data_IF_356312721441
#
_entry.id   IF_356312721441
#
_cell.length_a   1.000
_cell.length_b   1.000
_cell.length_c   1.000
_cell.angle_alpha   90.00
_cell.angle_beta   90.00
_cell.angle_gamma   90.00
#
_symmetry.space_group_name_H-M   'P 1'
#
loop_
_entity.id
_entity.type
_entity.pdbx_description
1 polymer ?
#
# COMPACT_ATOMS: atom_id res chain seq x y z
N UNK A 1 -15.24 -12.33 -7.47
CA UNK A 1 -15.88 -11.11 -8.06
C UNK A 1 -16.25 -10.45 -8.72
N UNK A 2 -17.64 -10.59 -9.61
CA UNK A 2 -18.26 -9.74 -10.40
C UNK A 2 -18.65 -8.59 -10.32
N UNK A 3 -17.39 -7.78 -10.56
CA UNK A 3 -18.27 -6.07 -10.14
C UNK A 3 -18.62 -5.58 -11.31
N UNK A 4 -20.05 -5.03 -10.95
CA UNK A 4 -20.89 -4.06 -12.00
C UNK A 4 -19.68 -3.67 -13.25
N UNK A 5 -20.13 -3.09 -14.73
CA UNK A 5 -19.11 -2.06 -15.40
C UNK A 5 -18.94 -0.96 -15.06
N UNK A 6 -17.88 -0.12 -14.67
CA UNK A 6 -17.87 1.21 -14.18
C UNK A 6 -17.42 0.93 -12.44
N UNK A 7 -17.71 -0.06 -11.93
CA UNK A 7 -17.18 0.34 -10.29
C UNK A 7 -15.72 0.48 -10.28
N UNK A 8 -15.26 1.40 -9.46
CA UNK A 8 -14.32 1.70 -9.09
C UNK A 8 -13.96 1.46 -7.69
N UNK A 9 -12.56 0.96 -7.31
CA UNK A 9 -12.14 1.01 -5.83
C UNK A 9 -11.69 3.08 -5.95
N UNK A 10 -12.56 3.37 -5.21
CA UNK A 10 -12.10 4.75 -5.12
C UNK A 10 -12.82 5.45 -3.26
N UNK A 11 -12.11 4.38 -2.67
CA UNK A 11 -12.68 5.01 -1.36
C UNK A 11 -12.23 6.26 -0.59
N UNK A 12 -13.12 7.29 0.08
CA UNK A 12 -12.94 8.19 0.46
C UNK A 12 -11.48 8.21 1.64
N UNK A 13 -10.87 8.95 1.97
CA UNK A 13 -10.33 8.97 3.06
C UNK A 13 -10.13 8.41 4.72
N UNK A 14 -11.61 8.82 4.67
CA UNK A 14 -12.55 8.11 6.14
C UNK A 14 -12.44 6.47 5.91
N UNK A 15 -13.21 6.12 4.88
CA UNK A 15 -13.51 4.84 4.61
C UNK A 15 -12.39 3.81 4.31
N UNK A 16 -10.59 4.69 4.10
CA UNK A 16 -9.37 3.95 4.06
C UNK A 16 -9.49 3.47 5.28
N UNK A 17 -9.55 4.49 6.38
CA UNK A 17 -9.06 5.12 7.73
C UNK A 17 -9.78 3.37 8.67
N UNK A 18 -11.33 3.58 8.43
CA UNK A 18 -11.93 2.81 9.55
C UNK A 18 -12.07 1.57 8.98
N UNK A 19 -12.08 1.11 7.58
CA UNK A 19 -13.08 0.05 7.08
C UNK A 19 -11.56 -0.87 6.60
N UNK A 20 -11.04 -0.07 5.88
CA UNK A 20 -9.22 -0.88 5.88
C UNK A 20 -7.79 -1.00 6.59
N UNK A 21 -7.74 0.35 7.34
CA UNK A 21 -6.48 0.02 7.92
C UNK A 21 -6.76 0.11 9.21
N UNK A 22 -7.93 0.14 10.16
CA UNK A 22 -8.23 -0.07 11.31
C UNK A 22 -8.41 -1.76 11.59
N UNK A 23 -8.87 -2.39 11.08
CA UNK A 23 -9.22 -3.88 11.12
C UNK A 23 -8.00 -4.35 10.78
N UNK A 24 -7.14 -3.94 10.16
CA UNK A 24 -5.85 -4.79 9.65
C UNK A 24 -4.73 -4.11 11.13
N UNK A 25 -4.92 -2.76 11.60
CA UNK A 25 -3.81 -3.48 12.86
C UNK A 25 -4.78 -3.90 14.06
N UNK A 26 -5.64 -3.69 14.03
CA UNK A 26 -6.40 -4.83 15.24
C UNK A 26 -6.43 -6.34 14.70
N UNK A 27 -6.26 -6.48 13.58
CA UNK A 27 -6.18 -7.93 13.21
C UNK A 27 -5.00 -8.33 12.28
N UNK A 28 -3.81 -8.38 12.59
CA UNK A 28 -3.04 -9.37 11.20
C UNK A 28 -3.43 -10.29 10.60
N UNK A 29 -4.54 -10.99 11.08
CA UNK A 29 -5.08 -11.92 9.83
C UNK A 29 -6.31 -11.21 8.82
N UNK A 30 -6.57 -10.10 9.35
CA UNK A 30 -7.03 -9.20 8.24
C UNK A 30 -6.31 -9.06 6.99
N UNK A 31 -7.34 -9.66 5.61
CA UNK A 31 -6.91 -9.63 4.41
C UNK A 31 -8.31 -8.71 3.75
N UNK A 32 -7.51 -7.79 3.21
CA UNK A 32 -8.37 -6.88 2.22
C UNK A 32 -8.35 -7.40 0.97
N UNK A 33 -9.77 -7.91 -0.45
CA UNK A 33 -9.18 -8.13 -1.71
C UNK A 33 -9.01 -6.85 -2.43
N UNK A 34 -9.23 -5.73 -1.93
CA UNK A 34 -8.96 -4.72 -2.34
C UNK A 34 -7.09 -4.24 -2.69
N UNK A 35 -6.67 -4.31 -1.06
CA UNK A 35 -5.14 -3.76 -0.68
C UNK A 35 -4.45 -4.80 -0.53
N UNK A 36 -3.31 -5.08 -1.41
CA UNK A 36 -2.53 -5.82 -1.12
C UNK A 36 -1.35 -5.76 0.02
N UNK A 37 -0.95 -6.54 0.50
CA UNK A 37 0.47 -6.37 0.95
C UNK A 37 1.64 -6.38 0.30
N UNK A 38 2.42 -5.22 0.94
CA UNK A 38 3.68 -5.03 0.09
C UNK A 38 4.65 -4.73 1.11
N UNK A 39 5.88 -5.02 0.71
CA UNK A 39 7.36 -4.35 1.21
C UNK A 39 7.95 -3.85 0.34
N UNK A 40 7.93 -2.03 0.53
CA UNK A 40 7.89 -1.00 -0.37
C UNK A 40 9.73 -1.09 0.22
N UNK A 41 10.34 -1.72 0.43
CA UNK A 41 12.38 -1.64 0.48
C UNK A 41 12.50 -2.71 -0.23
N UNK A 42 11.47 -4.18 -0.44
CA UNK A 42 11.84 -4.88 -1.12
C UNK A 42 11.83 -4.65 -2.24
N UNK A 43 10.36 -3.98 -2.74
CA UNK A 43 9.51 -3.65 -4.14
C UNK A 43 10.15 -2.69 -4.84
N UNK A 44 10.50 -2.24 -6.21
CA UNK A 44 10.41 -1.34 -7.06
C UNK A 44 9.25 -0.55 -6.91
N UNK A 45 9.21 0.73 -7.39
CA UNK A 45 7.62 1.33 -7.62
C UNK A 45 6.78 1.08 -9.34
N UNK A 46 7.81 0.19 -9.89
CA UNK A 46 7.29 -0.48 -11.37
C UNK A 46 6.85 -1.37 -11.38
N UNK A 47 7.05 -2.42 -10.20
CA UNK A 47 6.53 -3.56 -9.95
C UNK A 47 5.72 -3.50 -9.01
N UNK A 48 5.17 -2.54 -8.53
CA UNK A 48 3.86 -2.40 -7.40
C UNK A 48 2.43 -2.51 -8.39
N UNK A 49 2.57 -2.21 -9.45
CA UNK A 49 1.25 -2.74 -10.44
C UNK A 49 0.61 -4.02 -10.96
N UNK A 50 1.71 -5.01 -10.99
CA UNK A 50 1.75 -6.08 -10.83
C UNK A 50 1.55 -6.88 -9.45
N UNK A 51 1.82 -6.28 -8.56
CA UNK A 51 1.18 -6.65 -6.67
C UNK A 51 -0.05 -6.11 -6.18
N UNK A 52 -0.71 -5.00 -6.95
CA UNK A 52 -1.74 -4.79 -6.66
C UNK A 52 -2.86 -6.01 -7.54
N UNK A 53 -4.18 -6.08 -5.86
CA UNK A 53 -5.31 -6.79 -6.02
C UNK A 53 -6.33 -6.17 -6.90
N UNK A 54 -6.33 -5.13 -6.99
CA UNK A 54 -7.45 -4.10 -7.58
C UNK A 54 -7.05 -2.99 -8.25
N UNK A 55 -7.70 -2.18 -8.81
CA UNK A 55 -6.94 -0.93 -9.32
C UNK A 55 -6.74 -0.60 -10.91
N UNK A 56 -6.90 0.04 -11.47
CA UNK A 56 -6.60 0.67 -12.78
C UNK A 56 -5.17 1.39 -13.18
N UNK A 57 -5.75 2.34 -12.24
CA UNK A 57 -4.62 4.21 -12.62
C UNK A 57 -4.08 4.03 -11.00
N UNK A 58 -5.03 4.04 -10.02
CA UNK A 58 -4.45 3.51 -8.89
C UNK A 58 -4.64 2.67 -7.80
N UNK A 59 -3.28 2.32 -6.72
CA UNK A 59 -3.19 1.10 -6.31
C UNK A 59 -2.93 1.18 -4.83
N UNK A 60 -3.49 0.26 -4.34
CA UNK A 60 -3.74 0.37 -2.57
C UNK A 60 -2.77 -0.55 -2.02
N UNK A 61 -2.06 -0.41 -1.30
CA UNK A 61 -1.09 -1.18 -0.64
C UNK A 61 -0.65 -0.87 0.92
N UNK A 62 -0.88 -2.52 1.54
CA UNK A 62 0.01 -2.21 3.00
C UNK A 62 1.40 -2.08 3.09
N UNK A 63 2.06 -1.64 3.96
CA UNK A 63 2.75 -1.50 3.83
C UNK A 63 2.89 -1.60 5.24
N UNK A 64 3.97 -2.34 5.69
CA UNK A 64 5.04 -2.88 7.03
C UNK A 64 5.63 -1.32 6.96
N UNK A 65 5.35 -0.85 7.92
CA UNK A 65 6.10 0.08 9.02
C UNK A 65 7.45 0.13 8.73
N UNK A 66 8.70 -0.39 8.55
CA UNK A 66 10.06 -0.38 8.72
C UNK A 66 10.46 0.70 8.81
N UNK A 67 10.34 1.22 10.51
CA UNK A 67 11.06 2.24 10.77
C UNK A 67 12.53 1.87 10.67
N UNK A 68 13.50 3.44 10.06
CA UNK A 68 14.81 3.22 9.92
C UNK A 68 15.58 3.40 11.08
N UNK A 69 14.64 4.13 12.20
CA UNK A 69 15.06 4.12 13.83
C UNK A 69 13.86 3.62 14.90
N UNK A 70 13.87 3.12 15.70
CA UNK A 70 12.90 2.99 16.87
C UNK A 70 12.35 4.78 16.92
N UNK A 71 12.78 5.65 17.17
CA UNK A 71 12.23 6.99 17.31
C UNK A 71 12.48 7.57 16.23
N UNK A 72 12.48 6.82 15.37
CA UNK A 72 11.92 8.10 13.83
C UNK A 72 10.66 7.66 13.07
N UNK A 73 10.55 8.87 12.39
CA UNK A 73 9.29 8.58 11.42
C UNK A 73 9.52 8.75 9.78
N UNK A 74 10.74 8.66 9.91
CA UNK A 74 11.87 8.33 8.73
C UNK A 74 11.55 6.90 8.42
N UNK A 75 10.56 6.85 7.00
CA UNK A 75 10.70 4.97 6.43
C UNK A 75 12.03 5.40 5.79
N UNK A 76 12.55 3.91 5.94
CA UNK A 76 13.64 3.44 4.49
C UNK A 76 12.92 3.48 3.24
N UNK A 77 13.77 3.99 2.52
CA UNK A 77 12.88 4.12 1.24
C UNK A 77 14.01 3.71 0.05
N UNK A 78 14.96 3.42 0.28
CA UNK A 78 15.98 2.59 -0.25
C UNK A 78 15.42 1.29 -0.95
N UNK A 79 15.25 0.90 -2.45
CA UNK A 79 15.24 0.09 -2.57
C UNK A 79 16.30 -0.63 -3.07
N UNK A 80 17.36 -1.72 -3.63
CA UNK A 80 18.05 -2.43 -4.24
C UNK A 80 18.23 -1.87 -5.15
N UNK A 81 17.65 -0.92 -6.32
CA UNK A 81 18.44 -0.28 -7.33
C UNK A 81 18.46 1.25 -6.88
N UNK A 82 18.55 1.81 -5.98
CA UNK A 82 18.88 3.25 -5.11
C UNK A 82 17.52 3.88 -4.94
N UNK A 83 18.18 4.93 -4.52
CA UNK A 83 17.03 6.38 -3.63
C UNK A 83 16.30 6.87 -4.54
N UNK A 84 14.72 7.08 -4.38
CA UNK A 84 13.74 8.04 -5.11
C UNK A 84 14.47 9.21 -5.05
N UNK A 85 14.82 9.73 -5.72
CA UNK A 85 15.57 11.43 -6.11
C UNK A 85 14.74 11.81 -6.66
N UNK A 86 14.00 12.98 -5.49
CA UNK A 86 13.12 14.09 -5.30
C UNK A 86 13.52 14.77 -6.25
N UNK A 87 13.65 15.20 -7.81
CA UNK A 87 13.79 15.68 -8.52
C UNK A 87 13.19 16.94 -8.22
N UNK A 88 13.57 17.92 -7.56
CA UNK A 88 13.59 19.52 -7.59
C UNK A 88 13.39 19.85 -8.65
#
# INVERSE_FOLDING_TARGET
>A
MELPPGFRFHPTDEELITHYLSPKVLSSTFSSPAIAEVDLNKCEPWDLPGRAKMGEKEWYFYCVRDRKYPTGLRTNRATAAGKSSKRT
#
